data_IF_119076361939
#
_entry.id   IF_119076361939
#
_cell.length_a   1.000
_cell.length_b   1.000
_cell.length_c   1.000
_cell.angle_alpha   90.00
_cell.angle_beta   90.00
_cell.angle_gamma   90.00
#
_symmetry.space_group_name_H-M   'P 1'
#
loop_
_entity.id
_entity.type
_entity.pdbx_description
1 polymer ?
#
# COMPACT_ATOMS: atom_id res chain seq x y z
N UNK A 1 -37.38 -11.43 3.61
CA UNK A 1 -36.39 -11.82 2.51
C UNK A 1 -34.27 -11.54 3.54
N UNK A 2 -34.12 -12.62 3.85
CA UNK A 2 -32.69 -12.25 4.25
C UNK A 2 -31.68 -12.32 3.30
N UNK A 3 -31.32 -11.40 2.63
CA UNK A 3 -30.13 -10.69 1.48
C UNK A 3 -28.83 -12.00 1.89
N UNK A 4 -28.53 -12.81 1.21
CA UNK A 4 -27.81 -13.48 0.88
C UNK A 4 -26.40 -12.05 0.61
N UNK A 5 -25.77 -12.01 2.15
CA UNK A 5 -24.57 -11.87 1.62
C UNK A 5 -23.66 -12.32 1.14
N UNK A 6 -23.51 -12.13 -0.12
CA UNK A 6 -22.74 -12.40 -1.15
C UNK A 6 -21.02 -12.02 -0.53
N UNK A 7 -19.99 -13.18 0.03
CA UNK A 7 -18.70 -13.29 0.71
C UNK A 7 -17.82 -13.02 -0.52
N UNK A 8 -18.20 -11.60 -1.23
CA UNK A 8 -16.73 -11.12 -2.28
C UNK A 8 -15.75 -11.09 -1.41
N UNK A 9 -14.59 -11.98 -1.85
CA UNK A 9 -13.62 -11.76 -1.51
C UNK A 9 -12.87 -11.01 -2.17
N UNK A 10 -11.65 -9.92 -1.90
CA UNK A 10 -10.61 -9.63 -2.74
C UNK A 10 -10.01 -10.37 -3.75
N UNK A 11 -10.55 -9.97 -5.13
CA UNK A 11 -10.01 -10.43 -6.17
C UNK A 11 -11.04 -11.73 -6.61
N UNK A 12 -11.96 -11.55 -5.91
CA UNK A 12 -13.15 -12.40 -6.30
C UNK A 12 -13.66 -12.30 -8.15
N UNK A 13 -13.69 -11.11 -8.12
CA UNK A 13 -13.70 -10.32 -9.68
C UNK A 13 -12.25 -9.82 -10.20
N UNK A 14 -12.14 -10.66 -10.80
CA UNK A 14 -10.50 -9.92 -11.16
C UNK A 14 -10.50 -9.87 -12.56
N UNK A 15 -10.04 -8.47 -13.03
CA UNK A 15 -9.98 -8.11 -14.58
C UNK A 15 -8.79 -7.96 -14.99
N UNK A 16 -8.30 -8.28 -15.84
CA UNK A 16 -6.98 -8.38 -16.44
C UNK A 16 -6.99 -6.88 -17.50
N UNK A 17 -6.57 -5.83 -17.96
CA UNK A 17 -6.33 -4.55 -18.55
C UNK A 17 -5.20 -4.63 -19.01
N UNK A 18 -4.95 -4.66 -20.47
CA UNK A 18 -4.21 -4.95 -21.65
C UNK A 18 -3.15 -3.57 -21.19
N UNK A 19 -4.20 -2.31 -20.87
CA UNK A 19 -3.34 -0.81 -21.01
C UNK A 19 -4.44 0.12 -20.06
N UNK A 20 -3.80 1.00 -19.49
CA UNK A 20 -4.54 1.60 -18.66
C UNK A 20 -3.73 3.19 -18.36
N UNK A 21 -4.65 4.44 -18.20
CA UNK A 21 -3.99 5.47 -17.45
C UNK A 21 -3.33 4.83 -15.85
N UNK A 22 -4.14 4.87 -15.09
CA UNK A 22 -3.77 4.53 -13.92
C UNK A 22 -4.71 3.14 -13.57
N UNK A 23 -4.62 2.15 -12.83
CA UNK A 23 -5.18 1.05 -12.33
C UNK A 23 -6.49 1.75 -11.58
N UNK A 24 -5.73 2.62 -10.48
CA UNK A 24 -6.89 3.57 -9.67
C UNK A 24 -7.51 4.12 -10.02
N UNK A 25 -7.28 4.93 -11.50
CA UNK A 25 -8.49 5.67 -11.89
C UNK A 25 -9.55 5.13 -12.44
N UNK A 26 -8.98 4.02 -13.13
CA UNK A 26 -9.96 2.96 -13.63
C UNK A 26 -10.61 2.64 -12.39
N UNK A 27 -10.63 2.16 -11.48
CA UNK A 27 -11.24 2.17 -10.24
C UNK A 27 -12.53 2.96 -9.58
N UNK A 28 -11.81 4.15 -9.36
CA UNK A 28 -12.60 5.56 -9.17
C UNK A 28 -13.67 5.66 -10.75
N UNK A 29 -13.68 5.29 -11.62
CA UNK A 29 -14.44 5.41 -13.15
C UNK A 29 -15.65 4.27 -12.58
N UNK A 30 -15.09 3.37 -12.31
CA UNK A 30 -16.13 2.08 -12.21
C UNK A 30 -16.95 2.15 -10.82
N UNK A 31 -16.39 3.08 -9.97
CA UNK A 31 -16.93 3.58 -8.75
C UNK A 31 -18.39 4.80 -8.96
N UNK A 32 -17.69 5.28 -10.22
CA UNK A 32 -18.61 6.99 -10.47
C UNK A 32 -19.73 6.18 -11.06
N UNK A 33 -19.28 5.40 -12.03
CA UNK A 33 -20.80 4.74 -12.68
C UNK A 33 -21.31 3.27 -12.03
N UNK A 34 -21.43 3.34 -10.39
CA UNK A 34 -22.06 2.52 -9.44
C UNK A 34 -22.38 1.30 -9.75
N UNK A 35 -21.09 0.87 -10.41
CA UNK A 35 -20.67 -0.99 -11.02
C UNK A 35 -19.79 -1.34 -9.94
N UNK A 36 -19.33 -0.58 -8.55
CA UNK A 36 -18.60 -1.28 -8.06
C UNK A 36 -19.05 -2.48 -7.03
N UNK A 37 -18.52 -3.15 -6.80
CA UNK A 37 -18.60 -4.26 -5.56
C UNK A 37 -17.22 -4.68 -5.10
N UNK A 38 -17.30 -5.12 -3.39
CA UNK A 38 -16.21 -5.06 -3.14
C UNK A 38 -15.61 -6.25 -3.18
N UNK A 39 -14.23 -6.33 -3.41
CA UNK A 39 -13.37 -6.95 -4.04
C UNK A 39 -13.10 -7.02 -5.45
N UNK A 40 -13.62 -6.14 -6.22
CA UNK A 40 -13.24 -6.18 -7.50
C UNK A 40 -11.88 -5.41 -8.02
N UNK A 41 -11.29 -6.05 -8.62
CA UNK A 41 -9.81 -5.65 -8.27
C UNK A 41 -8.87 -5.69 -10.21
N UNK A 42 -8.84 -4.41 -10.22
CA UNK A 42 -8.39 -4.31 -11.86
C UNK A 42 -6.49 -4.55 -11.55
N UNK A 43 -6.00 -5.47 -12.71
CA UNK A 43 -4.23 -5.81 -12.51
C UNK A 43 -4.48 -5.05 -14.17
N UNK A 44 -3.06 -4.36 -14.70
CA UNK A 44 -3.09 -3.62 -15.73
C UNK A 44 -1.78 -4.11 -16.20
N UNK A 45 -1.52 -4.97 -17.20
CA UNK A 45 -0.09 -5.60 -17.88
C UNK A 45 0.71 -3.90 -18.14
N UNK A 46 -0.08 -2.74 -18.32
CA UNK A 46 0.83 -1.60 -18.62
C UNK A 46 0.11 -0.36 -18.33
N UNK A 47 0.87 0.71 -17.73
CA UNK A 47 0.28 1.99 -16.67
C UNK A 47 0.92 3.17 -17.87
N UNK A 48 0.16 4.20 -18.50
CA UNK A 48 1.08 4.77 -18.77
C UNK A 48 0.91 6.12 -17.96
N UNK A 49 0.22 6.48 -16.96
CA UNK A 49 0.12 7.60 -16.00
C UNK A 49 0.26 7.09 -14.70
N UNK A 50 0.80 5.95 -14.65
CA UNK A 50 1.06 5.60 -12.27
C UNK A 50 1.18 6.08 -11.60
N UNK A 51 -0.04 6.44 -10.83
CA UNK A 51 -0.15 7.06 -9.56
C UNK A 51 1.10 6.76 -8.65
N UNK A 52 1.89 7.46 -7.77
CA UNK A 52 2.58 7.56 -6.26
C UNK A 52 1.73 8.53 -5.59
N UNK A 53 2.46 8.81 -3.95
CA UNK A 53 1.79 9.60 -3.40
C UNK A 53 2.25 11.20 -3.60
N UNK A 54 1.85 11.96 -3.21
CA UNK A 54 2.24 13.19 -3.21
C UNK A 54 2.39 13.53 -4.64
N UNK A 55 1.73 13.20 -5.65
CA UNK A 55 1.94 13.73 -7.43
C UNK A 55 3.00 13.09 -7.79
N UNK A 56 3.79 12.36 -7.37
CA UNK A 56 4.76 11.12 -7.84
C UNK A 56 3.96 10.65 -8.62
N UNK A 57 5.02 10.13 -9.95
CA UNK A 57 4.75 8.82 -10.56
C UNK A 57 4.96 7.74 -10.72
N UNK A 58 4.42 6.07 -10.83
CA UNK A 58 4.28 5.03 -10.18
C UNK A 58 4.89 4.54 -11.98
N UNK A 59 6.31 4.27 -11.94
CA UNK A 59 6.96 3.94 -13.63
C UNK A 59 7.16 2.28 -13.70
N UNK A 60 6.76 2.03 -14.71
CA UNK A 60 6.63 0.40 -14.99
C UNK A 60 6.97 0.32 -16.29
N UNK A 61 7.90 -1.30 -16.96
CA UNK A 61 8.24 -1.73 -17.51
C UNK A 61 6.74 -2.73 -17.80
N UNK A 62 6.12 -2.94 -19.03
CA UNK A 62 5.04 -3.64 -19.13
C UNK A 62 5.21 -5.23 -19.02
N UNK A 63 4.14 -5.92 -18.58
CA UNK A 63 4.08 -7.16 -18.49
C UNK A 63 5.12 -7.64 -17.13
N UNK A 64 5.93 -6.92 -16.45
CA UNK A 64 6.72 -7.06 -15.47
C UNK A 64 6.68 -6.78 -13.84
N UNK A 65 5.53 -6.38 -13.69
CA UNK A 65 5.08 -5.87 -12.27
C UNK A 65 3.57 -6.27 -12.06
N UNK A 66 3.25 -6.03 -11.19
CA UNK A 66 2.37 -6.07 -9.93
C UNK A 66 2.06 -4.57 -10.36
N UNK A 67 0.68 -4.52 -10.67
CA UNK A 67 -0.32 -2.84 -11.43
C UNK A 67 -1.40 -3.41 -10.98
N UNK A 68 -2.22 -3.37 -9.68
CA UNK A 68 -3.23 -3.42 -9.18
C UNK A 68 -3.70 -2.52 -8.38
N UNK A 69 -5.30 -2.33 -8.49
CA UNK A 69 -6.26 -1.80 -7.90
C UNK A 69 -7.22 -2.70 -7.37
N UNK A 70 -7.73 -2.76 -5.96
CA UNK A 70 -9.26 -3.02 -5.73
C UNK A 70 -9.90 -2.24 -4.86
N UNK A 71 -10.99 -2.03 -5.30
CA UNK A 71 -12.67 -1.79 -4.63
C UNK A 71 -12.62 -2.26 -3.46
N UNK A 72 -12.91 -1.71 -2.05
CA UNK A 72 -13.21 -2.24 -0.86
C UNK A 72 -14.20 -1.22 -0.34
N UNK A 73 -14.83 -2.05 0.03
CA UNK A 73 -16.39 -1.44 0.97
C UNK A 73 -15.54 -1.43 2.37
N UNK A 74 -15.72 0.24 2.91
CA UNK A 74 -15.12 0.10 4.14
C UNK A 74 -16.25 1.55 5.08
N UNK A 75 -17.11 1.20 4.71
CA UNK A 75 -18.52 1.20 5.69
C UNK A 75 -18.53 1.33 6.91
N UNK A 76 -17.59 0.64 7.66
CA UNK A 76 -17.69 0.25 8.76
C UNK A 76 -16.33 1.07 9.12
N UNK A 77 -15.65 1.49 8.82
CA UNK A 77 -14.41 2.23 9.56
C UNK A 77 -14.78 3.92 9.12
N UNK A 78 -14.82 4.32 10.35
CA UNK A 78 -14.68 5.91 10.33
C UNK A 78 -13.56 6.52 9.66
N UNK A 79 -13.71 7.62 9.10
CA UNK A 79 -12.52 8.39 8.43
C UNK A 79 -11.56 9.29 9.20
N UNK A 80 -11.41 9.08 10.24
CA UNK A 80 -10.36 9.28 11.58
C UNK A 80 -9.19 7.69 11.31
N UNK A 81 -9.85 7.04 11.07
CA UNK A 81 -9.35 5.65 11.18
C UNK A 81 -8.56 5.62 10.10
N UNK A 82 -8.45 6.05 8.92
CA UNK A 82 -7.95 5.65 7.52
C UNK A 82 -6.64 5.37 7.36
N UNK A 83 -5.78 5.39 9.04
CA UNK A 83 -4.40 4.78 8.90
C UNK A 83 -4.87 3.31 8.88
N UNK A 84 -5.65 3.21 10.02
CA UNK A 84 -6.16 0.96 10.03
C UNK A 84 -5.75 0.67 8.52
N UNK A 85 -6.74 1.09 7.39
CA UNK A 85 -6.52 0.65 5.89
C UNK A 85 -5.55 0.97 5.65
N UNK A 86 -4.28 1.60 6.17
CA UNK A 86 -3.16 1.79 5.34
C UNK A 86 -2.56 0.82 6.24
N UNK A 87 -2.08 0.72 7.23
CA UNK A 87 -1.47 -0.38 7.94
C UNK A 87 -1.48 -1.52 7.68
N UNK A 88 -3.07 -2.00 7.52
CA UNK A 88 -3.15 -3.32 7.27
C UNK A 88 -3.16 -3.73 5.64
N UNK A 89 -3.29 -3.11 4.75
CA UNK A 89 -2.41 -3.37 3.39
C UNK A 89 -0.94 -3.38 3.37
N UNK A 90 -0.67 -2.16 4.06
CA UNK A 90 0.66 -2.61 4.27
C UNK A 90 1.67 -3.89 4.62
N UNK A 91 0.70 -4.69 6.18
CA UNK A 91 1.18 -5.93 6.84
C UNK A 91 0.66 -6.86 5.48
N UNK A 92 0.05 -6.56 4.43
CA UNK A 92 -0.67 -7.34 3.81
C UNK A 92 0.22 -7.78 2.73
N UNK A 93 0.80 -6.90 1.95
CA UNK A 93 1.90 -7.12 1.07
C UNK A 93 3.09 -6.85 1.43
N UNK A 94 3.44 -6.64 2.73
CA UNK A 94 4.66 -7.22 3.69
C UNK A 94 4.73 -8.75 3.38
N UNK A 95 3.33 -9.93 4.07
CA UNK A 95 3.51 -10.53 4.35
C UNK A 95 3.28 -11.33 2.98
N UNK A 96 2.51 -11.21 2.22
CA UNK A 96 2.95 -11.92 0.70
C UNK A 96 4.06 -11.70 0.40
N UNK A 97 4.65 -10.39 0.39
CA UNK A 97 6.28 -10.77 0.11
C UNK A 97 7.18 -11.58 0.66
N UNK A 98 7.01 -11.72 1.64
CA UNK A 98 8.02 -12.75 2.89
C UNK A 98 8.14 -14.11 2.35
N UNK A 99 6.87 -14.15 1.54
CA UNK A 99 6.89 -15.92 0.72
C UNK A 99 7.72 -15.84 -0.29
N UNK A 100 8.45 -15.07 -0.52
CA UNK A 100 9.62 -15.37 -2.04
C UNK A 100 10.73 -14.61 -1.69
N UNK A 101 10.92 -13.78 -0.77
CA UNK A 101 12.17 -12.79 -0.19
C UNK A 101 12.45 -13.52 1.46
N UNK A 102 12.11 -14.21 1.83
CA UNK A 102 11.79 -14.57 3.28
C UNK A 102 12.91 -14.38 4.32
N UNK A 103 13.61 -13.51 4.32
CA UNK A 103 14.37 -12.11 5.10
C UNK A 103 14.69 -10.42 4.80
N UNK A 104 15.12 -9.83 5.53
CA UNK A 104 15.31 -8.26 5.10
C UNK A 104 13.98 -7.78 4.96
N UNK A 105 13.29 -7.83 4.56
CA UNK A 105 11.82 -6.69 4.26
C UNK A 105 11.21 -6.20 5.41
N UNK A 106 10.94 -4.82 5.21
CA UNK A 106 10.25 -4.49 6.21
C UNK A 106 9.28 -3.46 5.32
N UNK A 107 8.36 -2.83 6.31
CA UNK A 107 7.22 -1.64 5.88
C UNK A 107 8.29 -0.44 6.26
N UNK A 108 8.32 0.34 5.72
CA UNK A 108 8.77 1.82 5.46
C UNK A 108 7.29 2.73 5.26
N UNK A 109 7.49 3.22 7.10
CA UNK A 109 6.18 4.13 6.98
C UNK A 109 5.91 4.98 6.43
N UNK A 110 4.74 5.00 5.83
CA UNK A 110 3.51 4.87 6.36
C UNK A 110 3.61 3.60 5.19
N UNK A 111 3.61 3.22 4.19
CA UNK A 111 3.05 2.54 3.16
C UNK A 111 4.30 1.59 1.91
N UNK A 112 5.23 1.69 1.93
CA UNK A 112 6.40 1.91 1.09
C UNK A 112 6.86 -0.18 1.50
N UNK A 113 6.94 -0.44 0.64
CA UNK A 113 7.92 -2.05 1.39
C UNK A 113 9.10 -1.77 0.27
N UNK A 114 9.81 -2.55 1.53
CA UNK A 114 11.29 -2.66 1.34
C UNK A 114 12.13 -3.52 1.54
N UNK A 115 13.28 -3.85 0.45
CA UNK A 115 14.01 -5.14 1.48
C UNK A 115 15.24 -4.57 1.23
N UNK A 116 16.10 -4.39 2.25
CA UNK A 116 17.05 -4.26 3.23
C UNK A 116 16.59 -2.44 3.04
N UNK A 117 17.60 -1.40 1.90
CA UNK A 117 17.33 -0.09 1.80
C UNK A 117 17.00 0.40 0.48
N UNK A 118 15.90 -0.86 0.11
CA UNK A 118 15.77 -0.82 -1.23
C UNK A 118 14.07 -0.57 -0.76
N UNK A 119 13.69 0.18 -2.07
CA UNK A 119 12.26 -0.19 -2.48
C UNK A 119 11.74 -0.97 -3.18
N UNK A 120 10.76 -2.16 -2.65
CA UNK A 120 10.11 -3.22 -4.01
C UNK A 120 9.08 -2.40 -3.92
N UNK A 121 8.31 -1.63 -3.41
CA UNK A 121 6.85 -1.21 -3.89
C UNK A 121 6.12 -0.17 -3.02
N UNK A 122 4.88 -0.28 -3.21
CA UNK A 122 4.54 1.18 -2.19
C UNK A 122 2.85 0.50 -2.57
N UNK A 123 2.12 1.37 -1.32
CA UNK A 123 0.56 1.73 -1.42
C UNK A 123 0.15 2.43 -1.86
N UNK A 124 -1.05 2.70 -2.53
CA UNK A 124 -1.74 3.94 -2.77
C UNK A 124 -3.42 3.63 -2.46
N UNK A 125 -3.34 4.61 -1.56
CA UNK A 125 -5.25 4.17 -0.83
C UNK A 125 -5.55 5.43 -1.26
N UNK A 126 -6.76 5.74 -2.42
CA UNK A 126 -7.45 6.61 -2.40
C UNK A 126 -9.37 6.78 -1.99
N UNK A 127 -9.63 7.84 -1.56
CA UNK A 127 -11.08 7.45 -1.63
C UNK A 127 -12.09 8.16 -2.65
N UNK A 128 -13.43 7.19 -2.58
CA UNK A 128 -13.88 8.18 -3.90
C UNK A 128 -14.83 8.94 -3.48
N UNK A 129 -14.04 9.80 -2.76
CA UNK A 129 -14.98 11.39 -2.21
C UNK A 129 -14.01 11.65 -1.64
N UNK A 130 -13.50 13.12 -1.62
CA UNK A 130 -12.81 13.88 -1.20
C UNK A 130 -13.25 13.85 0.53
N UNK A 131 -12.30 13.79 1.48
CA UNK A 131 -12.57 13.75 3.03
C UNK A 131 -13.11 14.68 3.46
N UNK A 132 -12.61 16.01 2.89
CA UNK A 132 -13.10 17.50 3.09
C UNK A 132 -14.57 17.53 3.02
N UNK A 133 -15.39 17.02 2.07
CA UNK A 133 -16.84 16.83 1.45
C UNK A 133 -17.36 16.00 1.98
N UNK A 134 -17.09 15.18 2.81
CA UNK A 134 -18.26 13.79 3.00
C UNK A 134 -18.70 14.08 4.88
N UNK A 135 -19.85 14.01 4.51
CA UNK A 135 -20.61 13.79 5.66
C UNK A 135 -20.31 12.39 6.09
N UNK A 136 -20.72 11.65 7.15
CA UNK A 136 -19.99 10.69 7.57
C UNK A 136 -20.79 9.46 6.84
N UNK A 137 -21.02 9.48 5.66
CA UNK A 137 -22.09 8.85 4.71
C UNK A 137 -21.44 8.28 3.72
N UNK A 138 -20.36 9.20 3.14
CA UNK A 138 -19.49 9.58 1.91
C UNK A 138 -18.21 8.47 1.64
N UNK A 139 -17.92 7.87 2.87
CA UNK A 139 -16.46 7.02 3.13
C UNK A 139 -17.00 5.34 2.83
N UNK A 140 -17.38 5.03 1.31
CA UNK A 140 -18.44 4.12 1.71
C UNK A 140 -16.89 2.91 1.07
N UNK A 141 -16.07 3.72 -0.09
CA UNK A 141 -15.67 2.90 -1.13
C UNK A 141 -14.14 3.35 -0.89
N UNK A 142 -13.12 2.92 -0.44
CA UNK A 142 -11.50 3.15 -0.80
C UNK A 142 -10.87 2.34 -2.06
N UNK A 143 -10.02 2.51 -2.86
CA UNK A 143 -9.29 2.28 -3.70
C UNK A 143 -8.00 1.51 -3.74
N UNK A 144 -7.75 0.39 -3.43
CA UNK A 144 -6.45 0.24 -2.80
C UNK A 144 -5.85 0.01 -4.28
N UNK A 145 -4.39 1.08 -4.22
CA UNK A 145 -3.50 0.57 -5.44
C UNK A 145 -2.33 -0.21 -4.88
N UNK A 146 -1.91 -0.83 -5.63
CA UNK A 146 -0.38 -1.85 -5.15
C UNK A 146 0.40 -1.78 -6.37
N UNK A 147 1.67 -1.26 -5.79
CA UNK A 147 2.53 -1.51 -7.34
C UNK A 147 3.49 -1.93 -6.85
N UNK A 148 3.97 -3.33 -7.21
CA UNK A 148 5.31 -3.83 -6.24
C UNK A 148 6.12 -4.02 -7.93
N UNK A 149 7.30 -4.15 -7.79
CA UNK A 149 8.68 -4.26 -8.88
C UNK A 149 8.39 -5.68 -8.35
N UNK A 150 8.30 -6.74 -10.25
CA UNK A 150 8.43 -8.11 -9.55
C UNK A 150 9.39 -8.87 -10.62
N UNK A 151 9.56 -7.88 -11.64
CA UNK A 151 10.46 -9.22 -12.96
C UNK A 151 11.41 -7.62 -13.49
N UNK A 152 11.25 -6.26 -13.13
CA UNK A 152 11.70 -5.10 -13.55
C UNK A 152 13.36 -4.89 -13.42
N UNK A 153 14.57 -5.30 -14.10
CA UNK A 153 15.45 -5.26 -12.99
C UNK A 153 16.04 -3.93 -13.68
N UNK A 154 15.38 -3.25 -14.74
CA UNK A 154 16.14 -1.94 -15.29
C UNK A 154 14.97 -0.46 -14.71
N UNK A 155 15.46 0.33 -13.83
CA UNK A 155 14.76 1.03 -13.19
C UNK A 155 15.27 2.57 -13.76
N UNK A 156 14.50 3.74 -14.05
CA UNK A 156 15.10 5.34 -14.33
C UNK A 156 15.69 5.37 -13.26
N UNK A 157 17.08 6.37 -13.84
CA UNK A 157 17.79 7.10 -12.50
C UNK A 157 16.93 8.02 -11.69
N UNK A 158 15.73 8.30 -11.69
CA UNK A 158 15.19 9.70 -10.80
C UNK A 158 14.32 8.56 -9.60
N UNK A 159 14.38 7.02 -10.10
CA UNK A 159 13.53 6.51 -8.71
C UNK A 159 15.06 5.97 -7.70
N UNK A 160 14.33 6.69 -6.53
CA UNK A 160 15.54 5.87 -5.35
C UNK A 160 15.70 4.71 -5.02
N UNK A 161 16.72 3.94 -4.82
CA UNK A 161 17.03 2.41 -4.72
C UNK A 161 16.27 1.68 -4.68
N UNK A 162 15.20 1.44 -5.88
CA UNK A 162 14.23 0.57 -6.47
C UNK A 162 15.39 -0.98 -6.75
N UNK A 163 14.65 -1.75 -6.06
CA UNK A 163 14.61 -3.31 -6.27
C UNK A 163 13.20 -4.29 -6.86
N UNK A 164 13.78 -5.35 -7.43
CA UNK A 164 12.11 -5.98 -7.65
C UNK A 164 12.80 -7.65 -7.48
N UNK A 165 11.84 -8.68 -7.03
CA UNK A 165 11.87 -9.33 -6.83
C UNK A 165 12.47 -10.80 -7.56
N UNK A 166 12.63 -10.30 -8.91
CA UNK A 166 13.65 -10.64 -9.88
C UNK A 166 15.18 -10.48 -9.66
N UNK A 167 15.50 -9.48 -9.13
CA UNK A 167 16.85 -9.27 -8.80
C UNK A 167 16.99 -9.41 -7.02
N UNK A 168 16.06 -9.82 -5.95
CA UNK A 168 16.57 -10.51 -5.07
C UNK A 168 16.57 -12.25 -5.09
N UNK A 169 15.96 -12.59 -6.03
CA UNK A 169 15.93 -13.88 -5.66
C UNK A 169 16.83 -14.86 -7.19
N UNK A 170 17.00 -14.63 -8.24
CA UNK A 170 17.54 -14.74 -9.77
C UNK A 170 16.39 -15.00 -10.44
N UNK A 171 15.29 -15.40 -10.40
CA UNK A 171 13.39 -16.27 -10.84
C UNK A 171 12.91 -14.99 -11.39
N UNK A 172 12.61 -15.82 -12.21
CA UNK A 172 11.12 -15.08 -13.66
C UNK A 172 10.01 -15.67 -12.33
N UNK A 173 8.77 -14.53 -12.24
CA UNK A 173 7.69 -14.91 -11.99
C UNK A 173 6.39 -14.86 -12.87
N UNK A 174 5.47 -15.16 -12.46
CA UNK A 174 3.59 -14.73 -13.33
C UNK A 174 3.72 -13.34 -12.42
N UNK A 175 3.15 -11.85 -12.88
CA UNK A 175 2.82 -11.51 -12.18
C UNK A 175 1.25 -10.95 -12.25
N UNK A 176 0.45 -11.76 -13.01
CA UNK A 176 -0.66 -12.06 -12.72
C UNK A 176 -0.89 -12.99 -11.59
N UNK A 177 -0.33 -14.32 -11.66
CA UNK A 177 -0.40 -15.34 -10.83
C UNK A 177 0.02 -14.68 -9.47
N UNK A 178 0.73 -13.99 -8.83
CA UNK A 178 1.27 -13.08 -7.63
C UNK A 178 0.23 -12.24 -7.42
N UNK A 179 -0.63 -11.91 -8.55
CA UNK A 179 -1.08 -10.67 -8.22
C UNK A 179 -2.55 -10.86 -7.36
N UNK A 180 -2.94 -12.35 -7.81
CA UNK A 180 -3.77 -13.18 -7.26
C UNK A 180 -3.91 -13.56 -5.83
N UNK A 181 -2.52 -14.40 -5.72
CA UNK A 181 -2.13 -14.31 -4.35
C UNK A 181 -2.17 -13.34 -3.98
N UNK A 182 -1.68 -12.29 -4.00
CA UNK A 182 -1.47 -10.98 -2.64
C UNK A 182 -3.39 -10.66 -2.69
N UNK A 183 -4.12 -10.65 -3.71
CA UNK A 183 -5.62 -10.37 -2.92
C UNK A 183 -6.15 -11.44 -2.07
N UNK A 184 -5.41 -12.63 -1.77
CA UNK A 184 -5.74 -13.64 -1.05
C UNK A 184 -5.31 -12.96 0.38
N UNK A 185 -3.88 -12.68 0.60
CA UNK A 185 -3.60 -11.58 1.41
C UNK A 185 -4.08 -10.69 1.71
N UNK A 186 -4.47 -10.19 0.85
CA UNK A 186 -5.13 -8.42 1.15
C UNK A 186 -6.73 -9.24 1.20
N UNK A 187 -7.28 -9.63 1.30
CA UNK A 187 -8.44 -10.17 2.06
C UNK A 187 -8.46 -10.81 3.44
N UNK A 188 -7.09 -11.77 3.64
CA UNK A 188 -7.11 -12.17 4.92
C UNK A 188 -7.02 -10.76 6.32
N UNK A 189 -6.26 -9.96 5.86
CA UNK A 189 -6.10 -8.74 6.31
C UNK A 189 -6.91 -7.91 6.72
N UNK A 190 -7.78 -7.84 5.30
CA UNK A 190 -9.06 -7.02 5.41
C UNK A 190 -10.33 -7.83 6.41
N UNK A 191 -10.54 -9.09 6.11
CA UNK A 191 -11.07 -9.55 7.51
C UNK A 191 -10.81 -9.39 8.62
N UNK A 192 -9.33 -9.42 8.78
CA UNK A 192 -8.96 -9.20 10.70
C UNK A 192 -9.04 -7.57 10.87
N UNK A 193 -8.99 -6.86 9.77
CA UNK A 193 -9.28 -5.54 10.75
C UNK A 193 -10.94 -5.14 10.78
N UNK A 194 -11.81 -5.87 9.82
CA UNK A 194 -13.23 -5.90 10.18
C UNK A 194 -13.93 -6.10 11.04
N UNK A 195 -13.24 -7.14 11.57
CA UNK A 195 -14.05 -8.27 13.13
C UNK A 195 -12.67 -7.41 14.19
N UNK A 196 -12.13 -6.06 13.70
CA UNK A 196 -11.74 -5.71 15.31
C UNK A 196 -10.27 -5.90 15.54
N UNK A 197 -9.58 -6.30 14.73
CA UNK A 197 -8.44 -7.22 14.81
C UNK A 197 -7.55 -6.37 14.68
N UNK A 198 -7.65 -4.47 14.57
CA UNK A 198 -6.56 -3.37 14.43
C UNK A 198 -4.88 -3.48 15.09
N UNK A 199 -5.31 -4.13 16.78
CA UNK A 199 -4.18 -3.96 17.55
C UNK A 199 -3.26 -5.13 17.18
N UNK A 200 -3.50 -6.46 16.59
CA UNK A 200 -2.51 -7.39 15.98
C UNK A 200 -2.17 -6.64 15.08
N UNK A 201 -2.84 -6.18 13.67
CA UNK A 201 -2.28 -5.48 12.53
C UNK A 201 -1.06 -4.91 12.97
N UNK A 202 -1.08 -3.80 13.75
CA UNK A 202 -0.58 -2.69 14.25
C UNK A 202 0.66 -3.36 15.06
N UNK A 203 0.22 -4.04 15.43
CA UNK A 203 1.96 -5.11 16.46
C UNK A 203 2.89 -5.49 15.03
N UNK A 204 1.93 -6.31 14.22
CA UNK A 204 2.99 -7.01 13.11
C UNK A 204 3.55 -5.73 12.37
N UNK A 205 2.94 -4.60 12.16
CA UNK A 205 3.37 -3.28 11.53
C UNK A 205 4.64 -2.97 11.79
N UNK A 206 4.42 -2.63 13.66
CA UNK A 206 5.94 -2.07 14.42
C UNK A 206 6.95 -3.05 14.57
N UNK A 207 6.56 -4.70 14.42
CA UNK A 207 7.89 -5.47 14.69
C UNK A 207 8.49 -5.25 13.26
N UNK A 208 7.69 -5.33 12.23
CA UNK A 208 8.84 -4.99 10.53
C UNK A 208 8.84 -3.59 10.21
N UNK A 209 8.77 -2.82 10.96
CA UNK A 209 8.54 -1.31 10.88
C UNK A 209 10.59 -1.02 10.30
N UNK A 210 10.80 -0.46 8.89
CA UNK A 210 11.93 -0.16 8.55
C UNK A 210 12.50 0.82 9.48
N UNK A 211 14.31 0.42 9.69
CA UNK A 211 14.59 1.35 10.73
C UNK A 211 14.01 1.37 12.59
N UNK A 212 13.43 0.14 12.80
CA UNK A 212 12.89 0.22 14.20
C UNK A 212 14.11 0.41 14.81
N UNK A 213 14.82 1.51 16.11
CA UNK A 213 15.67 1.19 16.66
C UNK A 213 16.41 1.34 16.15
N UNK A 214 16.82 1.97 14.94
CA UNK A 214 18.04 2.55 14.52
C UNK A 214 17.67 4.28 14.50
N UNK A 215 18.93 5.34 14.21
CA UNK A 215 19.42 6.18 14.18
C UNK A 215 18.87 6.57 12.61
N UNK A 216 18.02 7.41 11.75
CA UNK A 216 18.33 7.71 10.39
C UNK A 216 18.30 9.08 10.35
N UNK A 217 18.76 10.16 9.40
CA UNK A 217 18.27 11.33 9.00
C UNK A 217 16.64 11.55 8.11
N UNK A 218 16.36 12.44 8.83
CA UNK A 218 15.04 13.11 8.26
C UNK A 218 14.72 14.45 8.18
N UNK A 219 14.21 14.62 7.14
CA UNK A 219 14.13 16.34 7.14
C UNK A 219 12.62 16.87 7.20
N UNK A 220 12.66 17.74 7.60
CA UNK A 220 11.48 18.39 7.64
C UNK A 220 11.76 19.98 7.09
N UNK A 221 10.68 20.63 6.22
CA UNK A 221 11.21 21.70 5.32
C UNK A 221 12.31 21.57 5.15
N UNK A 222 13.17 22.44 5.31
CA UNK A 222 14.69 22.74 4.92
C UNK A 222 15.69 22.38 6.19
N UNK A 223 15.10 21.58 7.32
CA UNK A 223 16.04 21.32 8.22
C UNK A 223 16.26 19.71 8.16
N UNK A 224 17.73 19.14 8.39
CA UNK A 224 17.73 17.78 8.21
C UNK A 224 18.33 17.65 9.99
N UNK A 225 18.03 16.22 10.47
CA UNK A 225 17.84 16.32 11.88
C UNK A 225 18.47 14.46 12.31
N UNK A 226 19.42 13.83 12.98
CA UNK A 226 18.80 12.60 13.21
C UNK A 226 18.41 12.70 14.65
N UNK A 227 17.21 11.45 14.35
CA UNK A 227 16.36 10.66 15.35
C UNK A 227 16.50 9.20 14.99
N UNK A 228 15.97 8.59 16.31
CA UNK A 228 15.88 7.19 16.09
C UNK A 228 14.33 6.69 16.20
N UNK A 229 14.43 5.82 15.13
CA UNK A 229 12.65 5.21 14.99
C UNK A 229 12.16 4.71 16.19
N UNK A 230 11.09 4.66 17.07
CA UNK A 230 10.56 4.07 17.46
C UNK A 230 9.17 3.11 17.31
N UNK A 231 8.65 3.33 17.04
CA UNK A 231 6.92 2.99 16.73
C UNK A 231 6.25 3.82 16.00
N UNK A 232 5.03 3.34 15.22
CA UNK A 232 4.31 3.85 14.76
C UNK A 232 2.33 3.52 15.77
N UNK A 233 2.13 4.84 15.98
CA UNK A 233 0.56 5.06 16.97
C UNK A 233 -0.73 4.25 15.98
N UNK A 234 -1.33 4.13 16.57
CA UNK A 234 -3.07 3.83 16.25
C UNK A 234 -3.65 4.92 15.13
N UNK A 235 -3.08 6.18 15.60
CA UNK A 235 -3.27 7.53 14.49
C UNK A 235 -2.32 7.86 13.49
N UNK A 236 -1.35 7.04 13.46
CA UNK A 236 -0.44 6.48 12.18
C UNK A 236 0.61 7.85 12.52
N UNK A 237 0.67 8.48 13.45
CA UNK A 237 1.82 9.27 14.18
C UNK A 237 3.20 8.31 13.74
N UNK A 238 4.11 8.63 13.49
CA UNK A 238 6.16 8.52 13.19
C UNK A 238 6.54 8.48 14.91
N UNK A 239 6.67 7.66 15.81
CA UNK A 239 7.63 8.27 16.85
C UNK A 239 9.00 8.06 17.24
N UNK A 240 9.55 8.96 17.39
CA UNK A 240 11.08 9.10 17.20
C UNK A 240 11.68 9.57 18.86
N UNK A 241 12.77 9.64 18.63
CA UNK A 241 13.36 9.95 19.72
C UNK A 241 14.97 10.61 19.37
N UNK A 242 15.28 11.64 19.85
CA UNK A 242 16.67 12.85 19.85
C UNK A 242 16.38 13.79 18.98
N UNK A 243 14.73 14.10 18.37
CA UNK A 243 14.39 14.84 17.59
C UNK A 243 13.42 16.18 18.50
N UNK A 244 13.40 17.33 18.20
CA UNK A 244 12.86 18.48 18.84
C UNK A 244 11.14 18.41 18.96
N UNK A 245 10.44 17.21 18.27
CA UNK A 245 9.29 16.55 18.49
C UNK A 245 9.76 15.16 18.36
N UNK A 246 8.48 14.83 19.49
CA UNK A 246 8.39 13.05 19.47
C UNK A 246 7.68 12.29 18.38
N UNK A 247 7.31 12.88 17.78
CA UNK A 247 6.17 12.75 16.75
C UNK A 247 5.86 13.03 15.49
N UNK A 248 5.45 12.39 14.32
CA UNK A 248 5.43 13.19 13.35
C UNK A 248 4.15 12.38 12.21
N UNK A 249 3.61 13.23 11.65
CA UNK A 249 2.21 13.13 10.65
C UNK A 249 2.62 12.51 9.65
N UNK A 250 1.53 11.64 8.71
CA UNK A 250 2.61 11.59 7.39
C UNK A 250 2.82 12.72 6.70
N UNK A 251 3.76 12.67 5.46
CA UNK A 251 3.71 13.74 4.61
C UNK A 251 5.11 14.76 5.50
N UNK A 252 4.92 15.02 6.79
CA UNK A 252 5.43 16.29 7.75
C UNK A 252 7.07 16.16 7.34
N UNK A 253 7.78 14.35 7.13
CA UNK A 253 8.74 14.36 7.22
C UNK A 253 9.45 13.91 5.97
N UNK A 254 10.87 13.66 5.78
CA UNK A 254 11.66 12.76 4.30
C UNK A 254 12.65 12.20 4.81
N UNK A 255 12.43 11.28 4.58
CA UNK A 255 13.82 10.26 4.97
C UNK A 255 14.97 10.62 3.63
N UNK A 256 16.17 11.06 4.61
CA UNK A 256 17.35 11.17 3.65
C UNK A 256 18.13 9.50 3.81
N UNK A 257 17.95 9.45 2.77
CA UNK A 257 18.69 7.73 2.64
C UNK A 257 19.94 7.97 1.68
#
# INVERSE_FOLDING_TARGET
>A
MQSTISDHHIGTSFFELSSTDSTNNHALKVIQEKLAAHGHTFFAHEQLSGKGQHGKQWKTEKDSNIIQSSILDISFLPASQQFELIATMAVAVHEFFLKYALHDSFIKWPNDIYWNDRKIGGILIESSTPIHQSTIKAWQWAIVGVGLNINQVKFSPDIPNPVSLKQITGKDYDPVTLSKELCSAMDHWFKQLKNGGFELILQYYNQHLYKKDCTVKLRKGNIAFDCTILQVDEQGYLHVAGAATDKFSFGEVQWIV
#
